data_IF_131795038296
#
_entry.id   IF_131795038296
#
_cell.length_a   1.000
_cell.length_b   1.000
_cell.length_c   1.000
_cell.angle_alpha   90.00
_cell.angle_beta   90.00
_cell.angle_gamma   90.00
#
_symmetry.space_group_name_H-M   'P 1'
#
loop_
_entity.id
_entity.type
_entity.pdbx_description
1 polymer ?
#
# COMPACT_ATOMS: atom_id res chain seq x y z
N UNK A 1 12.21 -7.53 -15.39
CA UNK A 1 11.82 -6.27 -14.67
C UNK A 1 11.03 -6.65 -14.03
N UNK A 2 11.04 -7.02 -12.74
CA UNK A 2 9.56 -6.69 -11.93
C UNK A 2 8.63 -5.02 -11.71
N UNK A 3 7.74 -4.58 -12.14
CA UNK A 3 7.42 -3.63 -12.12
C UNK A 3 7.04 -3.31 -10.54
N UNK A 4 8.26 -2.14 -10.14
CA UNK A 4 8.37 -1.22 -9.17
C UNK A 4 6.63 -0.50 -8.73
N UNK A 5 6.33 -1.17 -7.91
CA UNK A 5 4.50 -0.63 -7.33
C UNK A 5 5.00 0.58 -6.52
N UNK A 6 4.69 2.15 -6.53
CA UNK A 6 4.30 3.09 -6.41
C UNK A 6 2.88 3.25 -5.95
N UNK A 7 2.78 3.55 -4.90
CA UNK A 7 1.27 2.83 -4.04
C UNK A 7 0.42 4.11 -3.61
N UNK A 8 0.97 5.36 -3.29
CA UNK A 8 0.31 6.67 -2.89
C UNK A 8 -0.01 7.88 -3.92
N UNK A 9 -0.84 8.61 -3.41
CA UNK A 9 -1.69 9.76 -4.94
C UNK A 9 -0.23 10.70 -4.81
N UNK A 10 0.14 10.77 -4.01
CA UNK A 10 1.32 11.70 -4.22
C UNK A 10 2.47 11.21 -4.52
N UNK A 11 2.89 9.90 -5.59
CA UNK A 11 4.02 8.97 -5.55
C UNK A 11 4.86 8.71 -5.02
N UNK A 12 4.76 8.56 -3.41
CA UNK A 12 5.03 8.17 -2.68
C UNK A 12 5.26 6.59 -2.12
N UNK A 13 6.03 5.62 -1.93
CA UNK A 13 5.56 4.45 -1.67
C UNK A 13 4.46 4.13 -0.21
N UNK A 14 3.65 3.26 -0.49
CA UNK A 14 3.11 2.82 0.77
C UNK A 14 4.24 2.23 2.05
N UNK A 15 3.66 2.89 3.33
CA UNK A 15 4.82 2.16 4.47
C UNK A 15 3.92 1.15 5.13
N UNK A 16 5.02 -0.10 5.21
CA UNK A 16 4.55 -1.37 5.89
C UNK A 16 3.98 -1.02 7.34
N UNK A 17 2.30 -0.82 7.54
CA UNK A 17 1.92 -0.20 9.23
C UNK A 17 1.50 -1.69 10.14
N UNK A 18 2.26 -2.77 10.48
CA UNK A 18 1.91 -3.55 11.62
C UNK A 18 0.76 -3.85 11.68
N UNK A 19 -0.27 -5.35 11.29
CA UNK A 19 -1.50 -5.31 11.86
C UNK A 19 -2.64 -4.17 10.88
N UNK A 20 -2.64 -3.19 9.74
CA UNK A 20 -3.38 -2.54 8.95
C UNK A 20 -2.59 -2.68 7.72
N UNK A 21 -1.67 -2.54 7.34
CA UNK A 21 -0.66 -2.74 5.66
C UNK A 21 -0.11 -3.34 5.69
N UNK A 22 0.04 -4.15 4.78
CA UNK A 22 1.18 -4.83 4.05
C UNK A 22 1.30 -4.82 2.40
N UNK A 23 2.65 -4.43 2.23
CA UNK A 23 2.57 -5.03 0.58
C UNK A 23 3.93 -5.89 0.24
N UNK A 24 2.79 -6.89 -0.40
CA UNK A 24 2.94 -8.18 -0.27
C UNK A 24 4.56 -8.60 -1.36
N UNK A 25 5.19 -9.57 -1.16
CA UNK A 25 6.39 -9.95 -1.75
C UNK A 25 5.71 -9.83 -3.84
N UNK A 26 4.63 -10.51 -3.74
CA UNK A 26 3.90 -10.18 -5.28
C UNK A 26 3.38 -9.07 -5.88
N UNK A 27 3.51 -7.93 -5.16
CA UNK A 27 2.93 -6.58 -5.52
C UNK A 27 1.75 -6.64 -5.31
N UNK A 28 0.71 -7.30 -4.46
CA UNK A 28 -0.40 -6.88 -3.65
C UNK A 28 -0.15 -6.11 -2.41
N UNK A 29 -1.33 -4.93 -2.17
CA UNK A 29 -1.31 -4.48 -1.12
C UNK A 29 -2.84 -4.28 -0.04
N UNK A 30 -2.18 -5.57 1.08
CA UNK A 30 -3.19 -6.16 1.36
C UNK A 30 -3.32 -5.53 2.59
N UNK A 31 -4.49 -5.18 2.90
CA UNK A 31 -5.21 -4.79 4.29
C UNK A 31 -5.39 -5.71 5.24
N UNK A 32 -5.02 -5.37 6.23
CA UNK A 32 -5.93 -6.45 7.43
C UNK A 32 -6.83 -6.45 8.10
N UNK A 33 -7.47 -7.24 8.22
CA UNK A 33 -8.64 -7.31 9.70
C UNK A 33 -8.01 -6.35 10.27
N UNK A 34 -9.25 -5.23 11.25
CA UNK A 34 -8.71 -4.81 12.52
C UNK A 34 -9.60 -4.15 13.48
N UNK A 35 -9.13 -4.10 14.82
CA UNK A 35 -9.99 -3.73 15.19
C UNK A 35 -10.82 -2.17 15.50
N UNK A 36 -11.68 -2.05 15.78
CA UNK A 36 -12.35 0.13 15.64
C UNK A 36 -11.04 0.75 16.22
N UNK A 37 -10.59 0.36 17.29
CA UNK A 37 -9.17 1.33 18.33
C UNK A 37 -8.32 1.59 17.40
N UNK A 38 -7.69 0.40 16.20
CA UNK A 38 -7.00 0.59 14.93
C UNK A 38 -7.51 1.20 14.06
N UNK A 39 -8.21 1.74 14.22
CA UNK A 39 -8.99 2.51 12.60
C UNK A 39 -8.15 3.36 12.21
N UNK A 40 -7.38 3.88 11.34
CA UNK A 40 -6.29 4.70 11.44
C UNK A 40 -6.98 5.35 9.63
N UNK A 41 -7.44 6.58 9.36
CA UNK A 41 -8.15 7.11 8.57
C UNK A 41 -6.88 7.10 7.26
N UNK A 42 -5.84 7.84 7.54
CA UNK A 42 -4.01 7.85 6.39
C UNK A 42 -4.08 6.47 5.84
N UNK A 43 -4.96 4.97 6.50
CA UNK A 43 -5.05 4.56 5.95
C UNK A 43 -5.98 3.69 4.87
N UNK A 44 -7.33 3.44 5.72
CA UNK A 44 -8.67 3.03 5.51
C UNK A 44 -9.30 4.19 4.49
N UNK A 45 -8.78 5.42 4.72
CA UNK A 45 -9.67 6.50 3.94
C UNK A 45 -8.75 7.29 3.21
N UNK A 46 -7.81 6.56 2.44
CA UNK A 46 -7.13 6.95 1.66
C UNK A 46 -6.95 6.42 0.11
N UNK A 47 -6.73 6.80 -1.10
CA UNK A 47 -6.53 6.72 -2.10
C UNK A 47 -5.39 6.17 -2.61
N UNK A 48 -5.20 4.72 -3.18
CA UNK A 48 -4.40 4.30 -3.64
C UNK A 48 -4.07 4.18 -5.30
N UNK A 49 -2.86 4.05 -5.81
CA UNK A 49 -3.14 4.13 -6.73
C UNK A 49 -2.16 3.07 -7.39
N UNK A 50 -2.04 1.68 -8.38
CA UNK A 50 -0.97 0.92 -9.12
C UNK A 50 0.02 2.21 -10.21
N UNK A 51 1.12 2.32 -9.65
CA UNK A 51 2.46 1.96 -10.94
C UNK A 51 3.29 0.97 -11.35
N UNK A 52 3.15 0.57 -12.63
CA UNK A 52 3.94 -0.48 -13.32
C UNK A 52 4.87 0.45 -13.53
N UNK A 53 6.87 -0.03 -13.65
CA UNK A 53 7.42 1.03 -14.33
C UNK A 53 8.34 -0.87 -14.64
N UNK A 54 8.50 -0.83 -16.44
CA UNK A 54 9.46 -1.46 -16.56
C UNK A 54 10.85 -0.87 -16.71
N UNK A 55 11.78 -1.23 -15.53
CA UNK A 55 13.10 -0.51 -16.43
C UNK A 55 13.70 -0.87 -17.40
N UNK A 56 14.00 -0.25 -18.32
CA UNK A 56 14.52 0.16 -20.00
C UNK A 56 15.85 -0.30 -19.39
#
# INVERSE_FOLDING_TARGET
PHPDLQIKEDGSAVDNIADLVTVLANNTLYFHPFQVPRFRADVHKRSYRCLASNAL
#
